data_IF_419973058069
#
_entry.id   IF_419973058069
#
_cell.length_a   1.000
_cell.length_b   1.000
_cell.length_c   1.000
_cell.angle_alpha   90.00
_cell.angle_beta   90.00
_cell.angle_gamma   90.00
#
_symmetry.space_group_name_H-M   'P 1'
#
loop_
_entity.id
_entity.type
_entity.pdbx_description
1 polymer ?
#
# COMPACT_ATOMS: atom_id res chain seq x y z
N UNK A 1 19.30 -42.52 -9.85
CA UNK A 1 20.47 -42.06 -9.11
C UNK A 1 21.91 -42.33 -9.30
N UNK A 2 22.08 -42.58 -11.02
CA UNK A 2 23.38 -42.75 -11.64
C UNK A 2 24.28 -41.65 -11.80
N UNK A 3 22.95 -40.55 -12.34
CA UNK A 3 23.75 -39.13 -12.40
C UNK A 3 24.45 -38.52 -12.02
N UNK A 4 24.21 -38.75 -10.10
CA UNK A 4 24.49 -37.76 -9.01
C UNK A 4 26.02 -38.36 -8.86
N UNK A 5 25.57 -39.99 -9.11
CA UNK A 5 27.27 -40.68 -8.82
C UNK A 5 28.38 -40.32 -10.09
N UNK A 6 28.30 -39.38 -11.18
CA UNK A 6 28.83 -39.81 -12.38
C UNK A 6 29.56 -38.34 -12.30
N UNK A 7 28.76 -37.52 -11.49
CA UNK A 7 29.25 -35.53 -11.57
C UNK A 7 29.33 -35.67 -10.46
N UNK A 8 30.00 -35.64 -9.48
CA UNK A 8 30.26 -35.63 -7.77
C UNK A 8 30.50 -34.19 -7.83
N UNK A 9 31.90 -33.61 -8.35
CA UNK A 9 32.00 -32.19 -8.14
C UNK A 9 31.61 -31.41 -8.70
N UNK A 10 30.13 -31.19 -9.68
CA UNK A 10 29.14 -30.70 -9.92
C UNK A 10 27.77 -30.59 -9.07
N UNK A 11 27.37 -31.57 -8.41
CA UNK A 11 26.56 -32.53 -7.10
C UNK A 11 27.12 -31.00 -5.82
N UNK A 12 28.62 -31.29 -5.51
CA UNK A 12 29.28 -30.32 -4.73
C UNK A 12 29.40 -29.42 -4.83
N UNK A 13 29.39 -28.56 -5.95
CA UNK A 13 29.10 -27.00 -6.45
C UNK A 13 27.71 -26.38 -5.78
N UNK A 14 27.04 -27.25 -6.67
CA UNK A 14 25.21 -26.93 -6.47
C UNK A 14 24.93 -27.08 -5.10
N UNK A 15 25.17 -27.80 -4.14
CA UNK A 15 24.78 -28.46 -2.86
C UNK A 15 25.16 -27.19 -1.94
N UNK A 16 26.68 -26.81 -2.23
CA UNK A 16 26.94 -25.49 -1.88
C UNK A 16 26.75 -24.25 -2.05
N UNK A 17 26.32 -24.11 -3.48
CA UNK A 17 25.64 -22.30 -3.70
C UNK A 17 24.16 -22.74 -3.11
N UNK A 18 23.46 -23.58 -3.11
CA UNK A 18 22.03 -23.70 -2.55
C UNK A 18 22.45 -23.33 -0.75
N UNK A 19 23.26 -24.21 -0.07
CA UNK A 19 23.54 -23.53 1.46
C UNK A 19 23.90 -22.17 1.30
N UNK A 20 24.64 -21.99 0.42
CA UNK A 20 24.93 -20.30 0.62
C UNK A 20 23.71 -19.38 0.70
N UNK A 21 22.97 -19.63 -0.50
CA UNK A 21 21.77 -19.08 -0.48
C UNK A 21 20.89 -18.71 0.84
N UNK A 22 20.58 -20.34 0.66
CA UNK A 22 20.11 -20.36 2.29
C UNK A 22 20.55 -19.60 3.70
N UNK A 23 21.59 -19.65 3.61
CA UNK A 23 21.87 -19.22 4.97
C UNK A 23 22.24 -17.70 4.89
N UNK A 24 22.30 -17.09 3.46
CA UNK A 24 22.41 -15.80 3.24
C UNK A 24 20.72 -15.22 3.63
N UNK A 25 19.74 -15.83 3.46
CA UNK A 25 18.60 -16.05 3.30
C UNK A 25 17.89 -15.56 5.42
N UNK A 26 18.08 -16.83 6.26
CA UNK A 26 18.80 -16.95 7.33
C UNK A 26 19.34 -15.54 7.84
N UNK A 27 20.11 -15.29 7.89
CA UNK A 27 21.28 -14.24 7.82
C UNK A 27 20.15 -12.69 8.04
N UNK A 28 19.83 -12.38 6.70
CA UNK A 28 19.05 -11.76 6.40
C UNK A 28 17.49 -11.23 6.96
N UNK A 29 17.10 -12.68 7.69
CA UNK A 29 15.81 -12.58 8.46
C UNK A 29 16.07 -12.58 9.99
N UNK A 30 17.27 -12.94 10.22
CA UNK A 30 17.53 -12.56 12.00
C UNK A 30 18.40 -10.87 12.15
N UNK A 31 18.71 -10.02 11.00
CA UNK A 31 19.04 -9.35 10.98
C UNK A 31 18.38 -8.40 10.66
N UNK A 32 16.47 -8.41 10.76
CA UNK A 32 15.56 -8.06 10.11
C UNK A 32 15.74 -6.98 8.73
N UNK A 33 16.40 -7.22 7.67
CA UNK A 33 16.63 -6.93 6.74
C UNK A 33 15.71 -7.14 5.78
N UNK A 34 14.65 -6.68 5.68
CA UNK A 34 13.70 -6.72 4.82
C UNK A 34 13.45 -5.61 3.75
N UNK A 35 14.00 -5.53 2.54
CA UNK A 35 13.81 -4.66 2.11
C UNK A 35 13.00 -4.19 1.24
N UNK A 36 12.78 -2.68 1.20
CA UNK A 36 10.84 -2.31 0.04
C UNK A 36 9.70 -2.78 1.17
N UNK A 37 8.38 -2.27 0.81
CA UNK A 37 7.17 -2.92 1.32
C UNK A 37 7.01 -4.45 1.58
N UNK A 38 6.38 -3.96 2.41
CA UNK A 38 5.10 -5.59 2.69
C UNK A 38 5.27 -6.49 1.65
N UNK A 39 5.06 -7.45 1.62
CA UNK A 39 4.39 -8.35 0.47
C UNK A 39 2.75 -8.27 0.34
N UNK A 40 2.70 -7.76 -1.13
CA UNK A 40 1.26 -7.60 -1.86
C UNK A 40 0.91 -9.09 -2.41
N UNK A 41 -0.23 -9.49 -2.40
CA UNK A 41 -0.63 -10.46 -3.10
C UNK A 41 -2.35 -10.09 -3.91
N UNK A 42 -2.42 -10.64 -5.48
CA UNK A 42 -3.76 -10.17 -6.01
C UNK A 42 -4.71 -10.68 -5.37
N UNK A 43 -6.20 -9.74 -5.20
CA UNK A 43 -7.33 -9.81 -4.88
C UNK A 43 -8.00 -9.13 -5.74
N UNK A 44 -9.20 -10.19 -5.69
CA UNK A 44 -9.96 -10.37 -6.45
C UNK A 44 -11.51 -8.91 -6.50
N UNK A 45 -11.22 -8.56 -5.16
CA UNK A 45 -12.32 -7.17 -5.05
C UNK A 45 -11.51 -6.14 -4.79
N UNK A 46 -10.08 -5.86 -3.94
CA UNK A 46 -9.57 -4.78 -4.12
C UNK A 46 -8.49 -4.55 -4.52
N UNK A 47 -8.45 -5.31 -5.62
CA UNK A 47 -7.42 -4.94 -6.27
C UNK A 47 -6.47 -6.03 -5.94
N UNK A 48 -5.30 -5.57 -4.65
CA UNK A 48 -4.52 -6.39 -4.16
C UNK A 48 -4.58 -6.06 -2.85
N UNK A 49 -3.98 -6.79 -1.84
CA UNK A 49 -4.00 -6.44 -0.56
C UNK A 49 -2.94 -7.44 0.14
N UNK A 50 -2.65 -7.16 1.56
CA UNK A 50 -1.62 -7.92 2.31
C UNK A 50 -1.72 -9.39 2.68
N UNK A 51 -0.67 -10.78 2.51
CA UNK A 51 -1.47 -11.41 3.18
C UNK A 51 -1.58 -11.81 4.62
N UNK A 52 -2.83 -12.47 5.07
CA UNK A 52 -3.17 -12.95 6.24
C UNK A 52 -2.59 -12.96 7.23
N UNK A 53 -2.49 -12.65 8.63
CA UNK A 53 -1.99 -12.99 9.82
C UNK A 53 -0.63 -12.88 9.42
N UNK A 54 -0.05 -12.68 8.89
CA UNK A 54 1.17 -12.33 8.08
C UNK A 54 2.07 -10.79 8.96
N UNK A 55 3.28 -11.21 9.39
CA UNK A 55 4.04 -10.50 10.34
C UNK A 55 5.57 -9.95 9.03
N UNK A 56 6.28 -8.72 9.03
CA UNK A 56 7.14 -8.77 7.93
C UNK A 56 8.03 -7.68 8.92
N UNK A 57 9.16 -7.42 8.92
CA UNK A 57 10.17 -6.80 9.23
C UNK A 57 10.58 -6.07 7.87
N UNK A 58 10.42 -4.51 8.58
CA UNK A 58 10.69 -3.37 7.18
C UNK A 58 12.11 -3.28 7.19
N UNK A 59 12.66 -3.07 6.42
CA UNK A 59 14.16 -2.25 6.71
C UNK A 59 14.37 -1.05 5.36
N UNK A 60 14.74 -0.32 5.69
CA UNK A 60 15.41 0.77 4.98
C UNK A 60 16.70 1.67 5.24
N UNK A 61 17.15 1.14 4.23
CA UNK A 61 18.57 1.39 3.71
C UNK A 61 19.42 3.43 4.29
N UNK A 62 18.32 3.88 4.11
CA UNK A 62 18.53 5.72 4.51
C UNK A 62 19.04 6.07 6.42
N UNK A 63 18.55 4.40 7.27
CA UNK A 63 18.25 4.94 8.46
C UNK A 63 17.31 5.11 9.05
N UNK A 64 16.20 6.01 8.68
CA UNK A 64 15.51 6.69 8.94
C UNK A 64 14.43 5.76 9.57
N UNK A 65 14.49 4.29 9.15
CA UNK A 65 13.91 3.23 9.33
C UNK A 65 14.96 2.05 10.22
N UNK A 66 15.04 2.09 11.61
CA UNK A 66 15.71 0.80 11.81
C UNK A 66 15.09 -0.22 11.90
N UNK A 67 14.63 -1.15 10.99
CA UNK A 67 13.56 -2.33 10.93
C UNK A 67 13.15 -2.34 12.01
N UNK A 68 11.96 -2.22 11.78
CA UNK A 68 10.22 -2.46 12.63
C UNK A 68 9.60 -3.84 11.97
N UNK A 69 8.64 -4.46 13.28
CA UNK A 69 7.44 -5.02 13.21
C UNK A 69 6.69 -5.28 12.43
N UNK A 70 5.63 -5.16 11.39
CA UNK A 70 4.87 -5.13 10.87
C UNK A 70 4.13 -6.02 11.31
N UNK A 71 2.69 -5.77 11.55
CA UNK A 71 1.59 -7.00 11.45
C UNK A 71 0.48 -7.04 10.68
N UNK A 72 0.06 -7.78 10.13
CA UNK A 72 -1.45 -7.53 9.46
C UNK A 72 -2.65 -8.61 10.34
N UNK A 73 -3.63 -8.12 9.96
CA UNK A 73 -4.84 -9.05 11.24
C UNK A 73 -5.06 -10.38 10.09
N UNK A 74 -6.43 -10.97 10.05
CA UNK A 74 -6.86 -11.54 9.28
C UNK A 74 -7.59 -11.22 7.84
N UNK A 75 -7.32 -10.09 7.90
CA UNK A 75 -8.65 -9.36 6.51
C UNK A 75 -6.83 -8.90 5.91
N UNK A 76 -5.78 -8.47 6.13
CA UNK A 76 -4.78 -8.43 5.67
C UNK A 76 -4.51 -7.22 5.92
N UNK A 77 -5.24 -6.27 6.78
CA UNK A 77 -5.02 -4.81 7.53
C UNK A 77 -3.80 -4.33 8.50
N UNK A 78 -3.01 -3.74 8.31
CA UNK A 78 -1.96 -3.03 8.93
C UNK A 78 -2.70 -2.74 10.25
N UNK A 79 -2.22 -3.44 11.85
CA UNK A 79 -2.61 -3.91 13.17
C UNK A 79 -1.53 -3.32 13.75
N UNK A 80 -1.59 -2.67 15.23
CA UNK A 80 -0.89 -2.61 16.20
C UNK A 80 0.41 -3.90 17.06
N UNK A 81 -0.12 -4.64 16.58
CA UNK A 81 0.58 -6.06 17.56
C UNK A 81 0.26 -7.13 16.61
N UNK A 82 0.47 -8.91 17.06
CA UNK A 82 0.63 -9.95 16.46
C UNK A 82 -0.76 -10.29 16.91
N UNK A 83 -1.16 -9.63 18.16
CA UNK A 83 -2.56 -10.62 19.08
C UNK A 83 -3.20 -9.68 19.05
N UNK A 84 -3.35 -8.13 17.72
CA UNK A 84 -4.33 -7.92 17.99
C UNK A 84 -6.18 -7.97 18.14
N UNK A 85 -6.50 -7.75 18.73
CA UNK A 85 -8.05 -8.04 18.80
C UNK A 85 -8.59 -6.65 18.91
N UNK A 86 -9.83 -6.63 17.71
CA UNK A 86 -10.83 -5.15 17.95
C UNK A 86 -11.83 -5.44 19.05
N UNK A 87 -11.98 -4.39 20.39
CA UNK A 87 -12.67 -4.59 21.33
C UNK A 87 -14.02 -3.98 20.80
N UNK A 88 -14.92 -4.11 21.25
CA UNK A 88 -16.69 -3.91 20.80
C UNK A 88 -17.07 -2.58 22.06
N UNK A 89 -15.84 -2.25 23.34
CA UNK A 89 -16.49 -1.59 23.65
C UNK A 89 -16.45 0.00 23.95
N UNK A 90 -15.79 0.12 22.84
CA UNK A 90 -15.63 1.63 22.76
C UNK A 90 -17.22 2.36 21.76
N UNK A 91 -17.11 3.83 22.51
CA UNK A 91 -18.60 4.48 21.84
C UNK A 91 -17.97 4.95 20.63
N UNK A 92 -16.24 4.94 20.15
CA UNK A 92 -16.09 5.91 19.29
C UNK A 92 -15.30 5.13 18.58
N UNK A 93 -15.37 4.83 17.17
CA UNK A 93 -14.73 3.65 16.16
C UNK A 93 -14.56 4.16 14.91
N UNK A 94 -13.01 4.42 14.55
CA UNK A 94 -12.95 5.57 13.31
C UNK A 94 -11.76 4.58 12.66
N UNK A 95 -12.51 5.02 11.33
CA UNK A 95 -11.88 3.62 10.07
C UNK A 95 -11.04 5.00 9.41
N UNK A 96 -9.91 4.56 9.27
CA UNK A 96 -8.92 5.28 8.58
C UNK A 96 -8.98 4.79 6.94
N UNK A 97 -9.28 5.52 5.86
CA UNK A 97 -8.99 4.52 4.61
C UNK A 97 -7.85 5.88 3.93
N UNK A 98 -6.83 4.99 3.27
CA UNK A 98 -5.98 5.84 2.72
C UNK A 98 -5.06 4.55 1.81
N UNK A 99 -3.62 5.34 1.48
CA UNK A 99 -2.67 4.64 0.83
C UNK A 99 -1.60 4.05 1.89
N UNK A 100 -0.43 4.22 0.76
CA UNK A 100 0.55 3.71 2.01
C UNK A 100 1.34 5.26 2.75
N UNK A 101 0.52 5.88 2.74
CA UNK A 101 0.82 7.16 4.27
C UNK A 101 -0.12 6.80 4.84
N UNK A 102 -1.30 6.27 4.55
CA UNK A 102 -2.01 5.55 6.03
C UNK A 102 -1.53 4.41 6.51
N UNK A 103 -1.06 3.86 5.16
CA UNK A 103 -0.39 2.24 5.84
C UNK A 103 0.76 2.44 6.53
N UNK A 104 1.43 3.35 6.45
CA UNK A 104 2.85 4.10 6.95
C UNK A 104 3.72 2.72 7.30
N UNK A 105 3.87 2.29 6.36
CA UNK A 105 5.04 0.90 6.55
C UNK A 105 6.64 1.33 6.54
N UNK A 106 6.43 2.57 6.78
CA UNK A 106 8.39 3.17 6.58
C UNK A 106 8.64 3.32 8.21
N UNK A 107 7.24 3.28 9.07
CA UNK A 107 7.69 4.13 10.37
C UNK A 107 6.86 2.73 11.31
N UNK A 108 7.52 2.54 12.37
CA UNK A 108 6.76 1.61 13.75
C UNK A 108 4.94 1.98 14.30
N UNK A 109 4.47 1.23 14.27
CA UNK A 109 2.58 1.92 14.70
C UNK A 109 2.99 3.16 15.92
N UNK A 110 3.43 3.17 16.66
CA UNK A 110 3.72 4.22 17.60
C UNK A 110 3.83 5.34 17.09
N UNK A 111 4.95 5.42 15.61
CA UNK A 111 5.49 6.56 15.10
C UNK A 111 4.18 7.17 14.12
N UNK A 112 3.26 5.69 13.83
CA UNK A 112 2.25 6.36 12.83
C UNK A 112 1.50 7.53 13.89
N UNK A 113 0.74 8.00 12.95
CA UNK A 113 -0.34 9.07 12.94
C UNK A 113 -1.28 8.49 13.26
N UNK A 114 -1.99 7.17 13.16
CA UNK A 114 -3.15 6.56 13.35
C UNK A 114 -2.41 5.52 15.11
N UNK A 115 -1.80 5.42 15.05
CA UNK A 115 -0.90 5.19 15.97
C UNK A 115 -0.76 6.10 17.29
N UNK A 116 -0.38 7.17 16.79
CA UNK A 116 -0.64 8.13 18.20
C UNK A 116 -2.20 8.65 18.59
N UNK A 117 -2.67 8.78 18.18
CA UNK A 117 -3.95 8.79 17.87
C UNK A 117 -4.58 7.84 18.52
N UNK A 118 -4.47 7.02 18.65
CA UNK A 118 -4.76 5.42 19.41
C UNK A 118 -4.35 5.81 20.80
N UNK A 119 -2.94 6.23 20.99
CA UNK A 119 -2.33 6.19 22.58
C UNK A 119 -3.06 7.30 23.21
N UNK A 120 -3.41 8.78 22.55
CA UNK A 120 -3.53 9.70 23.17
C UNK A 120 -4.97 9.68 23.21
N UNK A 121 -5.79 8.58 23.02
CA UNK A 121 -7.34 9.06 23.31
C UNK A 121 -7.74 7.63 24.06
N UNK A 122 -8.21 7.88 25.26
CA UNK A 122 -8.78 6.54 25.71
C UNK A 122 -10.69 6.69 25.06
N UNK A 123 -10.43 5.17 25.29
CA UNK A 123 -11.85 4.53 24.74
C UNK A 123 -12.54 4.83 23.65
N UNK A 124 -11.36 4.98 22.42
CA UNK A 124 -11.06 4.96 21.04
C UNK A 124 -10.80 3.75 20.31
N UNK A 125 -11.39 3.35 19.36
CA UNK A 125 -11.13 1.86 18.77
C UNK A 125 -10.79 2.56 17.06
N UNK A 126 -9.19 2.19 16.71
CA UNK A 126 -8.92 2.99 15.39
C UNK A 126 -8.53 1.58 14.22
N UNK A 127 -9.18 1.43 13.44
CA UNK A 127 -8.96 0.55 12.39
C UNK A 127 -7.74 1.14 11.08
N UNK A 128 -6.75 0.34 10.73
CA UNK A 128 -6.18 1.53 9.70
C UNK A 128 -6.99 0.45 8.31
N UNK A 129 -7.66 0.86 7.61
CA UNK A 129 -7.79 0.43 6.12
C UNK A 129 -6.48 0.82 4.64
N UNK A 130 -5.31 1.37 5.33
CA UNK A 130 -4.85 1.69 4.24
C UNK A 130 -4.12 1.24 3.51
N UNK A 131 -3.80 1.00 2.65
CA UNK A 131 -3.04 -0.32 1.53
C UNK A 131 -2.35 0.59 0.78
N UNK A 132 -1.16 0.37 0.17
CA UNK A 132 -0.13 1.04 -0.52
C UNK A 132 -0.58 0.96 -2.40
N UNK A 133 -0.49 1.99 -2.39
CA UNK A 133 -1.10 2.03 -3.95
C UNK A 133 -2.79 1.93 -4.25
N UNK A 134 -3.59 2.22 -3.08
CA UNK A 134 -5.08 2.51 -2.76
C UNK A 134 -5.60 3.91 -3.29
N UNK A 135 -6.42 4.25 -3.71
CA UNK A 135 -7.25 5.47 -3.84
C UNK A 135 -8.88 5.46 -3.80
N UNK A 136 -9.54 6.76 -3.92
CA UNK A 136 -10.70 6.83 -3.28
C UNK A 136 -11.67 5.60 -4.39
N UNK A 137 -11.23 5.85 -5.35
CA UNK A 137 -11.93 4.34 -6.29
C UNK A 137 -12.11 3.13 -5.37
N UNK A 138 -11.00 2.85 -4.80
CA UNK A 138 -10.80 1.22 -4.04
C UNK A 138 -11.47 1.77 -2.47
N UNK A 139 -11.28 3.21 -1.87
CA UNK A 139 -11.96 3.00 -0.72
C UNK A 139 -13.33 3.21 -0.78
N UNK A 140 -13.81 3.54 -1.86
CA UNK A 140 -15.05 3.01 -1.99
C UNK A 140 -15.62 1.74 -1.99
N UNK A 141 -14.71 1.03 -2.86
CA UNK A 141 -15.45 -0.70 -2.66
C UNK A 141 -14.86 -1.20 -1.31
N UNK A 142 -14.30 -0.45 -0.63
CA UNK A 142 -13.35 -0.69 1.14
C UNK A 142 -15.51 -0.57 1.77
N UNK A 143 -15.44 0.55 1.89
CA UNK A 143 -16.39 1.40 2.54
C UNK A 143 -17.65 0.19 2.38
N UNK A 144 -18.24 -0.31 1.06
CA UNK A 144 -19.65 -1.19 0.53
C UNK A 144 -18.84 -2.57 1.70
N UNK A 145 -17.52 -2.74 1.62
CA UNK A 145 -17.94 -4.18 1.62
C UNK A 145 -17.33 -4.73 3.27
N UNK A 146 -16.05 -3.91 3.50
CA UNK A 146 -15.54 -4.33 4.46
C UNK A 146 -15.61 -3.18 5.85
N UNK A 147 -15.10 -1.86 5.26
CA UNK A 147 -15.24 -0.54 6.26
C UNK A 147 -16.72 -0.94 7.06
N UNK A 148 -17.70 -1.14 6.34
CA UNK A 148 -19.14 -0.79 7.42
C UNK A 148 -19.26 -2.05 8.05
N UNK A 149 -18.87 -2.96 8.19
CA UNK A 149 -18.49 -4.23 8.84
C UNK A 149 -17.93 -4.11 10.84
N UNK A 150 -17.07 -2.95 10.47
CA UNK A 150 -16.47 -2.50 11.55
C UNK A 150 -17.09 -1.48 11.88
N UNK A 151 -18.66 -1.15 11.93
CA UNK A 151 -19.59 -0.40 12.09
C UNK A 151 -18.99 1.15 12.68
N UNK A 152 -17.76 1.73 12.02
CA UNK A 152 -17.09 3.11 12.26
C UNK A 152 -18.23 3.95 12.81
N UNK A 153 -17.89 5.05 13.75
CA UNK A 153 -18.64 6.25 13.97
C UNK A 153 -18.09 7.70 12.89
N UNK A 154 -16.77 6.78 12.62
CA UNK A 154 -16.11 8.30 12.08
C UNK A 154 -15.15 7.35 10.85
N UNK A 155 -15.22 8.10 9.60
CA UNK A 155 -14.28 7.43 8.37
C UNK A 155 -13.16 8.68 8.40
N UNK A 156 -12.14 8.38 7.82
CA UNK A 156 -11.10 9.70 8.23
C UNK A 156 -10.47 8.99 6.42
N UNK A 157 -10.82 9.86 5.20
CA UNK A 157 -10.03 9.70 4.05
C UNK A 157 -8.68 10.36 3.79
N UNK A 158 -7.89 9.46 3.53
CA UNK A 158 -7.04 10.32 2.68
C UNK A 158 -6.96 10.36 1.69
N UNK A 159 -6.59 11.64 0.82
CA UNK A 159 -6.79 12.05 -0.57
C UNK A 159 -4.97 12.86 -0.95
N UNK A 160 -4.89 12.16 -1.95
CA UNK A 160 -3.11 12.05 -2.65
C UNK A 160 -3.32 12.84 -3.92
N UNK A 161 -2.42 13.39 -4.89
CA UNK A 161 -1.99 14.13 -6.22
C UNK A 161 -1.78 12.90 -7.39
N UNK A 162 -1.25 11.63 -6.45
CA UNK A 162 -1.51 10.26 -7.24
C UNK A 162 -2.60 9.44 -7.65
N UNK A 163 -3.64 9.97 -6.76
CA UNK A 163 -4.98 9.42 -6.67
C UNK A 163 -5.68 8.88 -7.93
N UNK A 164 -5.84 10.30 -9.18
CA UNK A 164 -5.94 10.62 -10.24
C UNK A 164 -5.85 9.87 -11.41
N UNK A 165 -4.18 9.15 -11.50
CA UNK A 165 -3.59 8.17 -11.73
C UNK A 165 -4.04 6.34 -11.08
N UNK A 166 -4.62 6.57 -10.67
CA UNK A 166 -4.55 4.84 -9.65
C UNK A 166 -6.34 4.92 -9.89
N UNK A 167 -7.31 6.02 -9.72
CA UNK A 167 -8.49 6.11 -9.98
C UNK A 167 -8.92 5.55 -11.58
N UNK A 168 -8.01 6.01 -12.43
CA UNK A 168 -8.29 6.18 -13.66
C UNK A 168 -7.89 4.37 -13.62
N UNK A 169 -6.90 3.64 -13.35
CA UNK A 169 -6.79 2.65 -13.69
C UNK A 169 -7.47 1.16 -12.71
N UNK A 170 -8.17 1.80 -11.69
CA UNK A 170 -8.74 0.87 -10.94
C UNK A 170 -10.72 0.90 -11.64
N UNK A 171 -10.76 1.98 -12.43
CA UNK A 171 -11.71 2.30 -12.98
C UNK A 171 -12.03 1.53 -14.59
N UNK A 172 -10.57 0.80 -14.77
CA UNK A 172 -10.54 -0.05 -16.11
C UNK A 172 -11.08 -1.34 -15.73
N UNK A 173 -10.99 -1.80 -14.33
CA UNK A 173 -10.81 -3.30 -13.63
C UNK A 173 -11.96 -3.49 -13.39
N UNK A 174 -12.54 -2.56 -12.95
CA UNK A 174 -13.97 -2.65 -12.01
C UNK A 174 -15.32 -3.19 -12.68
N UNK A 175 -15.72 -3.76 -11.51
CA UNK A 175 -16.93 -5.28 -12.35
C UNK A 175 -18.15 -4.09 -12.88
N UNK A 176 -18.02 -2.94 -12.93
CA UNK A 176 -19.28 -2.32 -13.61
C UNK A 176 -18.80 -1.11 -13.99
N UNK A 177 -18.93 -0.10 -15.01
CA UNK A 177 -18.92 0.86 -15.66
C UNK A 177 -19.15 2.02 -14.77
N UNK A 178 -20.22 1.86 -13.83
CA UNK A 178 -21.37 3.21 -13.02
C UNK A 178 -20.38 2.74 -11.83
N UNK A 179 -19.68 4.08 -11.07
CA UNK A 179 -19.21 3.77 -10.06
C UNK A 179 -19.96 3.56 -8.73
N UNK A 180 -21.44 3.89 -8.93
CA UNK A 180 -22.43 3.29 -7.73
C UNK A 180 -22.74 1.87 -7.66
N UNK A 181 -22.54 1.01 -8.72
CA UNK A 181 -22.90 0.06 -9.29
C UNK A 181 -21.49 -1.28 -8.42
N UNK A 182 -20.10 -0.34 -8.31
CA UNK A 182 -19.13 -1.31 -8.48
C UNK A 182 -19.08 -1.86 -6.83
N UNK A 183 -18.62 -3.21 -6.97
CA UNK A 183 -18.40 -4.23 -5.98
C UNK A 183 -17.23 -4.45 -5.80
N UNK A 184 -16.46 -4.61 -6.77
CA UNK A 184 -15.06 -5.19 -6.77
C UNK A 184 -14.16 -4.21 -7.95
N UNK A 185 -12.75 -4.46 -7.62
CA UNK A 185 -12.01 -3.95 -8.63
C UNK A 185 -10.69 -5.40 -8.67
N UNK A 186 -10.96 -6.25 -9.61
CA UNK A 186 -9.88 -7.11 -9.92
C UNK A 186 -8.88 -6.65 -10.01
N UNK A 187 -8.03 -7.89 -9.15
CA UNK A 187 -6.43 -7.20 -9.63
C UNK A 187 -5.82 -8.49 -10.67
N UNK A 188 -6.48 -9.00 -11.07
CA UNK A 188 -6.35 -9.81 -12.58
C UNK A 188 -6.02 -10.96 -11.96
N UNK A 189 -5.87 -11.96 -13.09
CA UNK A 189 -4.97 -13.12 -12.84
C UNK A 189 -3.79 -12.93 -12.64
N UNK A 190 -2.98 -12.89 -11.99
CA UNK A 190 -1.21 -13.34 -11.94
C UNK A 190 -1.03 -14.33 -12.56
N UNK A 191 -0.72 -14.09 -13.74
CA UNK A 191 0.03 -15.26 -14.91
C UNK A 191 1.29 -15.56 -14.09
N UNK A 192 2.12 -15.03 -13.56
CA UNK A 192 3.16 -15.14 -12.89
C UNK A 192 3.80 -16.05 -11.77
N UNK A 193 4.63 -17.08 -12.35
CA UNK A 193 5.01 -18.21 -12.37
C UNK A 193 4.81 -18.63 -10.73
N UNK A 194 4.43 -19.68 -9.97
CA UNK A 194 4.66 -20.28 -8.95
C UNK A 194 5.92 -19.42 -7.55
N UNK A 195 6.86 -19.75 -8.54
CA UNK A 195 8.71 -19.19 -8.19
C UNK A 195 8.16 -17.34 -8.19
N UNK A 196 7.76 -17.08 -8.83
CA UNK A 196 7.92 -15.69 -8.63
C UNK A 196 6.83 -14.89 -7.18
N UNK A 197 5.81 -15.61 -6.62
CA UNK A 197 5.06 -15.38 -5.87
C UNK A 197 6.05 -15.78 -4.54
N UNK A 198 6.69 -17.02 -4.84
CA UNK A 198 7.88 -17.68 -3.44
C UNK A 198 8.88 -16.51 -3.06
N UNK A 199 9.70 -15.55 -4.20
CA UNK A 199 10.68 -15.19 -4.11
C UNK A 199 10.10 -13.64 -3.87
N UNK A 200 8.84 -13.40 -3.73
CA UNK A 200 8.23 -12.42 -2.89
C UNK A 200 8.61 -12.39 -1.33
N UNK A 201 8.99 -13.05 -0.73
CA UNK A 201 8.89 -13.65 0.61
C UNK A 201 9.93 -13.75 0.86
N UNK A 202 11.06 -13.45 0.01
CA UNK A 202 12.66 -14.25 0.19
C UNK A 202 13.26 -12.10 0.46
N UNK A 203 13.71 -11.94 1.42
CA UNK A 203 14.53 -11.13 2.05
C UNK A 203 15.71 -11.10 1.13
N UNK A 204 16.35 -12.20 0.65
CA UNK A 204 17.65 -12.50 -0.21
C UNK A 204 16.76 -11.94 -1.71
N UNK A 205 16.31 -12.58 -1.95
CA UNK A 205 15.50 -12.01 -3.44
C UNK A 205 15.01 -10.44 -3.51
N UNK A 206 14.56 -9.90 -2.59
CA UNK A 206 14.38 -8.50 -2.34
C UNK A 206 15.75 -7.61 -2.21
N UNK A 207 16.91 -8.22 -1.57
CA UNK A 207 17.84 -7.38 -1.76
C UNK A 207 18.84 -7.19 -2.94
N UNK A 208 18.61 -8.61 -3.76
CA UNK A 208 19.38 -8.75 -5.17
C UNK A 208 18.02 -7.73 -6.01
N UNK A 209 16.64 -7.57 -5.54
CA UNK A 209 15.83 -6.66 -7.10
C UNK A 209 16.88 -5.33 -6.25
N UNK A 210 16.79 -5.25 -5.37
CA UNK A 210 17.06 -3.64 -5.03
C UNK A 210 18.54 -3.10 -5.45
N UNK A 211 19.34 -4.22 -5.73
CA UNK A 211 20.94 -4.05 -6.21
C UNK A 211 20.68 -3.71 -7.59
N UNK A 212 20.34 -4.91 -8.28
CA UNK A 212 19.54 -4.58 -9.68
C UNK A 212 19.13 -3.41 -9.88
N UNK A 213 18.22 -2.86 -9.32
CA UNK A 213 17.50 -1.37 -9.47
C UNK A 213 18.57 -0.33 -9.42
N UNK A 214 19.29 -0.37 -8.07
CA UNK A 214 20.41 0.84 -8.30
C UNK A 214 21.19 0.68 -9.40
N UNK A 215 22.21 -0.71 -9.75
CA UNK A 215 22.72 -0.93 -10.49
C UNK A 215 22.21 -0.06 -12.18
N UNK A 216 20.81 -0.78 -12.30
CA UNK A 216 20.07 -0.26 -13.96
C UNK A 216 19.98 1.24 -13.95
N UNK A 217 19.08 2.05 -12.30
CA UNK A 217 19.48 3.34 -12.21
C UNK A 217 20.63 4.02 -13.03
N UNK A 218 22.05 3.68 -12.28
CA UNK A 218 22.96 4.09 -12.50
C UNK A 218 23.48 4.24 -14.44
N UNK A 219 23.04 2.98 -15.06
CA UNK A 219 23.40 2.92 -16.32
C UNK A 219 22.52 3.04 -17.40
N UNK A 220 21.07 3.01 -17.01
CA UNK A 220 20.14 3.42 -18.04
C UNK A 220 19.34 5.15 -17.68
N UNK A 221 19.98 6.14 -17.10
CA UNK A 221 19.38 7.28 -16.72
C UNK A 221 20.88 8.50 -18.01
N UNK A 222 21.23 8.21 -18.09
CA UNK A 222 21.90 8.66 -19.56
C UNK A 222 20.57 9.57 -20.72
N UNK A 223 19.52 9.28 -20.74
CA UNK A 223 18.96 9.35 -22.26
C UNK A 223 17.42 9.84 -21.52
N UNK A 224 17.30 10.85 -20.94
CA UNK A 224 15.81 10.48 -20.43
C UNK A 224 15.36 12.48 -20.79
N UNK A 225 15.85 13.20 -22.05
CA UNK A 225 16.02 14.45 -22.13
C UNK A 225 14.86 14.38 -23.68
N UNK A 226 14.22 13.50 -24.18
CA UNK A 226 13.66 13.75 -25.21
C UNK A 226 12.10 13.54 -25.41
N UNK A 227 11.63 12.90 -24.62
CA UNK A 227 10.18 12.58 -24.50
C UNK A 227 9.11 13.19 -23.40
N UNK A 228 9.55 14.48 -22.86
CA UNK A 228 8.66 15.30 -22.21
C UNK A 228 7.35 15.75 -22.81
N UNK A 229 7.42 16.17 -23.91
CA UNK A 229 6.23 17.13 -24.46
C UNK A 229 5.30 16.24 -25.04
N UNK A 230 5.37 14.73 -25.23
CA UNK A 230 4.56 13.48 -26.11
C UNK A 230 4.14 13.42 -24.53
N UNK A 231 4.31 12.86 -23.49
CA UNK A 231 4.05 12.52 -21.98
C UNK A 231 3.43 13.54 -21.50
N UNK A 232 3.35 14.46 -21.99
CA UNK A 232 2.85 15.90 -21.13
C UNK A 232 1.73 15.93 -21.72
N UNK A 233 0.88 15.72 -23.11
CA UNK A 233 -0.25 15.57 -23.69
C UNK A 233 -0.84 14.34 -23.32
N UNK A 234 -0.41 13.67 -23.41
CA UNK A 234 -1.09 12.12 -22.32
C UNK A 234 -1.63 12.06 -21.20
N UNK A 235 -0.39 12.32 -21.07
CA UNK A 235 -0.94 12.98 -19.10
C UNK A 235 -2.26 13.58 -18.85
N UNK A 236 -2.31 14.93 -19.04
CA UNK A 236 -3.52 15.94 -19.26
C UNK A 236 -4.84 15.01 -19.49
N UNK A 237 -4.98 14.74 -20.42
CA UNK A 237 -6.38 13.83 -20.97
C UNK A 237 -6.27 12.38 -19.74
N UNK A 238 -5.27 11.76 -19.44
CA UNK A 238 -5.30 10.75 -18.13
C UNK A 238 -5.87 11.38 -17.02
N UNK A 239 -5.00 12.50 -16.91
CA UNK A 239 -5.33 13.43 -15.36
C UNK A 239 -6.74 13.90 -15.31
N UNK A 240 -7.45 14.15 -16.49
CA UNK A 240 -9.31 14.57 -16.59
C UNK A 240 -9.91 13.67 -16.10
N UNK A 241 -9.54 12.44 -16.88
CA UNK A 241 -10.57 11.41 -16.36
C UNK A 241 -10.55 10.72 -15.13
N UNK A 242 -9.35 10.76 -14.53
CA UNK A 242 -8.65 10.45 -13.51
C UNK A 242 -9.71 11.36 -12.10
N UNK A 243 -9.45 12.39 -12.33
CA UNK A 243 -10.05 13.90 -11.28
C UNK A 243 -11.50 13.17 -11.58
N UNK A 244 -12.08 13.23 -12.80
CA UNK A 244 -13.44 12.57 -12.99
C UNK A 244 -13.61 11.62 -11.81
N UNK A 245 -13.12 10.65 -11.71
CA UNK A 245 -13.61 8.95 -11.37
C UNK A 245 -12.86 9.34 -9.72
N UNK A 246 -12.26 10.00 -9.29
CA UNK A 246 -11.92 10.33 -8.03
C UNK A 246 -12.84 11.49 -7.29
N UNK A 247 -13.53 12.42 -8.13
CA UNK A 247 -14.53 12.97 -7.60
C UNK A 247 -16.12 12.42 -7.31
N UNK A 248 -16.07 11.45 -8.78
CA UNK A 248 -17.13 10.74 -8.48
C UNK A 248 -17.26 9.74 -7.44
N UNK A 249 -16.13 9.15 -6.44
CA UNK A 249 -15.76 8.24 -5.99
C UNK A 249 -16.01 8.83 -4.32
N UNK A 250 -15.82 10.19 -4.14
CA UNK A 250 -15.71 10.97 -3.20
C UNK A 250 -16.85 11.27 -2.78
N UNK A 251 -17.62 11.81 -3.77
CA UNK A 251 -19.40 12.41 -3.40
C UNK A 251 -20.20 10.95 -3.09
N UNK A 252 -19.80 9.67 -3.74
CA UNK A 252 -20.25 8.47 -3.27
C UNK A 252 -20.01 7.98 -1.82
N UNK A 253 -18.77 8.68 -1.28
CA UNK A 253 -17.84 7.94 -0.18
C UNK A 253 -19.10 8.93 1.27
N UNK A 254 -18.99 10.15 0.68
CA UNK A 254 -20.07 11.26 1.73
C UNK A 254 -21.56 10.65 1.74
N UNK A 255 -21.92 10.20 0.81
CA UNK A 255 -23.47 9.23 0.65
C UNK A 255 -23.18 7.93 1.69
N UNK A 256 -22.75 7.46 1.09
CA UNK A 256 -22.46 5.82 1.75
C UNK A 256 -21.75 5.86 3.48
N UNK A 257 -21.46 7.29 3.40
CA UNK A 257 -20.81 7.18 5.11
C UNK A 257 -22.23 7.71 5.79
N UNK A 258 -23.14 8.88 5.24
CA UNK A 258 -24.26 9.06 5.44
C UNK A 258 -25.18 7.43 6.03
N UNK A 259 -25.57 6.75 5.17
CA UNK A 259 -26.29 5.54 5.61
C UNK A 259 -25.73 4.56 6.18
N UNK A 260 -24.49 4.84 6.54
CA UNK A 260 -24.50 3.80 8.03
C UNK A 260 -23.92 4.76 9.01
N UNK A 261 -24.51 5.90 8.91
CA UNK A 261 -24.90 6.98 10.03
C UNK A 261 -22.78 6.94 10.65
N UNK A 262 -22.48 7.18 9.80
CA UNK A 262 -21.00 7.43 10.36
C UNK A 262 -20.42 9.34 9.53
N UNK A 263 -20.01 9.69 10.08
CA UNK A 263 -18.93 11.27 10.34
C UNK A 263 -17.86 10.44 9.15
N UNK A 264 -17.88 11.45 8.23
CA UNK A 264 -16.53 11.20 7.23
C UNK A 264 -16.00 12.63 6.59
N UNK A 265 -14.62 12.50 7.01
CA UNK A 265 -13.65 13.56 7.09
C UNK A 265 -12.30 13.29 5.93
N UNK A 266 -12.48 14.37 5.22
CA UNK A 266 -11.10 14.44 4.44
C UNK A 266 -9.88 14.88 4.27
N UNK A 267 -9.02 14.38 4.26
CA UNK A 267 -7.54 15.33 4.60
C UNK A 267 -6.80 14.91 3.43
N UNK A 268 -5.96 15.98 2.83
CA UNK A 268 -5.26 15.89 1.49
C UNK A 268 -3.86 15.82 2.14
N UNK A 269 -2.85 15.03 1.72
CA UNK A 269 -1.71 15.22 2.28
C UNK A 269 -0.59 15.78 1.22
N UNK A 270 -0.28 16.90 1.58
CA UNK A 270 0.37 18.00 0.88
C UNK A 270 1.44 17.19 0.00
N UNK A 271 1.95 17.69 -1.37
CA UNK A 271 3.17 17.34 -1.97
C UNK A 271 4.71 17.97 -1.01
N UNK A 272 5.32 17.00 -0.84
CA UNK A 272 6.93 17.15 0.03
C UNK A 272 7.19 18.35 -0.20
N UNK A 273 7.54 19.31 -1.65
CA UNK A 273 8.25 20.41 -1.48
C UNK A 273 7.23 21.34 -1.36
N UNK A 274 6.45 21.53 -1.44
CA UNK A 274 5.27 22.45 -0.69
C UNK A 274 5.20 22.26 0.77
N UNK A 275 5.08 20.53 1.41
CA UNK A 275 5.37 20.73 2.90
C UNK A 275 6.87 21.09 3.51
N UNK A 276 7.85 21.00 2.74
CA UNK A 276 9.39 21.62 3.02
C UNK A 276 9.26 22.89 3.07
N UNK A 277 8.77 23.74 2.42
CA UNK A 277 8.64 25.63 2.43
C UNK A 277 8.07 25.83 3.30
N UNK A 278 6.98 25.29 4.25
CA UNK A 278 5.85 25.75 4.99
C UNK A 278 5.17 26.79 3.86
N UNK A 279 5.03 26.23 2.80
CA UNK A 279 3.70 26.31 2.44
C UNK A 279 2.27 25.63 1.48
N UNK A 280 2.77 24.43 2.56
CA UNK A 280 1.40 23.41 2.34
C UNK A 280 -0.19 23.87 2.97
N UNK A 281 -0.67 25.25 3.42
CA UNK A 281 -2.00 25.15 3.49
C UNK A 281 -2.14 26.70 2.04
N UNK A 282 -1.62 26.69 1.57
CA UNK A 282 -2.32 28.06 0.83
C UNK A 282 -2.13 28.77 -0.41
N UNK A 283 -1.13 27.54 -0.73
CA UNK A 283 -0.08 27.32 -2.30
C UNK A 283 -1.15 25.81 -2.66
N UNK A 284 -1.14 25.05 -2.14
CA UNK A 284 -1.72 23.34 -2.78
C UNK A 284 -2.60 23.27 -3.51
N UNK A 285 -2.82 23.53 -4.72
CA UNK A 285 -4.11 23.51 -5.84
C UNK A 285 -4.94 22.40 -5.08
N UNK A 286 -4.38 21.30 -4.84
CA UNK A 286 -5.05 19.87 -4.13
C UNK A 286 -6.20 20.06 -3.75
N UNK A 287 -5.34 20.82 -2.22
CA UNK A 287 -6.15 20.88 -0.84
C UNK A 287 -7.37 21.99 -1.46
N UNK A 288 -6.69 23.34 -2.16
CA UNK A 288 -8.06 24.12 -2.71
C UNK A 288 -9.36 23.84 -3.19
N UNK A 289 -8.81 23.03 -4.12
CA UNK A 289 -9.68 22.30 -5.31
C UNK A 289 -10.97 21.23 -4.51
N UNK A 290 -10.40 20.78 -2.99
CA UNK A 290 -11.15 19.76 -1.84
C UNK A 290 -11.66 20.44 -1.47
N UNK A 291 -11.34 22.24 -0.76
CA UNK A 291 -12.47 22.76 0.43
C UNK A 291 -13.62 23.40 -0.34
N UNK A 292 -13.97 23.08 -1.26
CA UNK A 292 -15.26 23.37 -1.97
C UNK A 292 -16.20 21.96 -2.14
N UNK A 293 -16.16 20.74 -1.69
CA UNK A 293 -16.26 19.86 -1.05
C UNK A 293 -16.61 19.45 0.57
#
# INVERSE_FOLDING_TARGET
>A
MSWIKSHPRLVFCLTSILFLLVFAEFILRLAGIGYGNSPIEVNQRLHHLHPKNYEFTVYHPSGEYKGHQIYYDEFGYRVSSKNFSYTNDSNRRIAFLGDGFTEANPVSWNQSFIGLIEMEKQNLVVRNFGVAGYSPYIYLVQLKNEVKLFQPTDVVVQILDNDFYEDRKYSQRANSKRLSEVKSVSGGVSKKKTLVKILRYSYLARLLRKVQQKIMFKFLNPVRDKSEDFLLNEQSSITKTGKEKTYEAILLLKDLSKMINAQIFFFVVPNKELAMQNQCCESDSLANEFREF
#
